data_IF_444854719089
#
_entry.id   IF_444854719089
#
_cell.length_a   1.000
_cell.length_b   1.000
_cell.length_c   1.000
_cell.angle_alpha   90.00
_cell.angle_beta   90.00
_cell.angle_gamma   90.00
#
_symmetry.space_group_name_H-M   'P 1'
#
loop_
_entity.id
_entity.type
_entity.pdbx_description
1 polymer ?
#
# COMPACT_ATOMS: atom_id res chain seq x y z
N UNK A 1 1.98 -20.84 -17.65
CA UNK A 1 2.41 -20.99 -16.27
C UNK A 1 0.67 -20.15 -16.09
N UNK A 2 0.46 -20.94 -15.20
CA UNK A 2 -1.40 -20.45 -14.39
C UNK A 2 -1.21 -19.28 -13.53
N UNK A 3 -1.99 -18.52 -14.30
CA UNK A 3 -2.24 -16.78 -13.67
C UNK A 3 -2.71 -16.87 -12.51
N UNK A 4 -3.39 -17.65 -11.75
CA UNK A 4 -3.94 -17.82 -11.07
C UNK A 4 -3.42 -18.51 -9.36
N UNK A 5 -2.55 -19.08 -10.09
CA UNK A 5 -1.34 -19.96 -8.98
C UNK A 5 -0.50 -18.67 -8.89
N UNK A 6 0.35 -17.92 -9.95
CA UNK A 6 0.90 -17.10 -10.05
C UNK A 6 0.79 -16.08 -8.98
N UNK A 7 -0.82 -15.53 -8.98
CA UNK A 7 -1.29 -13.99 -8.11
C UNK A 7 -1.83 -14.41 -6.55
N UNK A 8 -2.04 -16.06 -7.00
CA UNK A 8 -2.11 -16.58 -5.33
C UNK A 8 -1.00 -16.39 -4.95
N UNK A 9 0.51 -16.99 -5.16
CA UNK A 9 1.60 -16.95 -4.27
C UNK A 9 2.20 -15.54 -3.97
N UNK A 10 1.71 -14.49 -5.25
CA UNK A 10 2.08 -12.72 -4.67
C UNK A 10 1.51 -12.39 -3.20
N UNK A 11 -0.36 -12.39 -3.86
CA UNK A 11 -1.02 -12.66 -2.52
C UNK A 11 -0.87 -13.28 -1.46
N UNK A 12 -0.21 -14.73 -1.22
CA UNK A 12 0.13 -15.04 0.09
C UNK A 12 1.32 -14.53 0.39
N UNK A 13 2.52 -14.08 -0.23
CA UNK A 13 3.77 -13.21 0.26
C UNK A 13 3.14 -12.06 0.91
N UNK A 14 2.42 -11.54 0.11
CA UNK A 14 1.70 -9.90 0.58
C UNK A 14 1.59 -10.37 2.23
N UNK A 15 0.61 -11.56 2.24
CA UNK A 15 -0.17 -11.27 3.39
C UNK A 15 0.65 -11.80 4.57
N UNK A 16 1.98 -12.95 4.15
CA UNK A 16 3.11 -13.21 4.89
C UNK A 16 3.63 -11.83 5.43
N UNK A 17 4.14 -11.14 4.53
CA UNK A 17 4.77 -9.21 4.99
C UNK A 17 3.78 -8.75 6.09
N UNK A 18 2.42 -9.12 5.52
CA UNK A 18 1.10 -8.10 7.08
C UNK A 18 1.39 -8.89 8.24
N UNK A 19 1.64 -10.17 8.52
CA UNK A 19 1.60 -10.98 9.57
C UNK A 19 3.20 -10.64 10.19
N UNK A 20 3.89 -10.48 9.64
CA UNK A 20 5.25 -10.48 9.77
C UNK A 20 5.27 -8.84 10.55
N UNK A 21 4.84 -7.82 9.80
CA UNK A 21 4.75 -6.77 10.41
C UNK A 21 4.23 -6.45 11.34
N UNK A 22 2.64 -7.23 11.89
CA UNK A 22 1.84 -7.47 12.92
C UNK A 22 2.94 -7.91 14.00
N UNK A 23 3.84 -8.47 13.99
CA UNK A 23 5.25 -9.28 14.66
C UNK A 23 5.98 -7.59 15.07
N UNK A 24 6.22 -6.99 13.79
CA UNK A 24 6.96 -5.81 13.71
C UNK A 24 6.39 -4.74 14.68
N UNK A 25 5.30 -4.54 14.07
CA UNK A 25 4.44 -3.97 15.55
C UNK A 25 4.01 -4.10 16.96
N UNK A 26 4.28 -5.63 17.49
CA UNK A 26 4.14 -5.60 18.70
C UNK A 26 5.80 -5.45 19.61
N UNK A 27 6.77 -5.44 18.20
CA UNK A 27 8.09 -5.33 18.60
C UNK A 27 8.15 -3.96 18.75
N UNK A 28 7.82 -2.59 18.01
CA UNK A 28 7.63 -1.42 17.87
C UNK A 28 6.88 -1.03 19.40
N UNK A 29 5.85 -1.57 19.64
CA UNK A 29 5.12 -0.91 20.60
C UNK A 29 6.07 -1.24 22.19
N UNK A 30 6.32 -2.51 22.39
CA UNK A 30 7.17 -2.91 23.37
C UNK A 30 8.90 -1.64 23.14
N UNK A 31 9.21 -1.65 22.14
CA UNK A 31 10.79 -1.03 22.27
C UNK A 31 9.99 0.44 22.62
N UNK A 32 8.71 1.23 22.47
CA UNK A 32 7.97 2.37 22.71
C UNK A 32 7.65 2.27 24.16
N UNK A 33 7.69 1.39 24.99
CA UNK A 33 7.59 1.69 26.66
C UNK A 33 6.15 0.74 26.66
N UNK A 34 5.69 0.09 26.02
CA UNK A 34 4.36 -0.58 26.14
C UNK A 34 4.45 -1.88 26.80
N UNK A 35 3.52 -2.47 27.82
CA UNK A 35 3.68 -3.66 28.47
C UNK A 35 3.62 -4.80 27.38
N UNK A 36 3.74 -6.19 27.92
CA UNK A 36 3.04 -7.07 26.59
C UNK A 36 2.06 -7.13 26.05
N UNK A 37 0.92 -6.98 27.44
CA UNK A 37 0.23 -7.27 27.17
C UNK A 37 -0.86 -5.89 26.24
N UNK A 38 -0.54 -4.87 26.37
CA UNK A 38 -0.82 -4.00 25.90
C UNK A 38 -0.31 -3.80 24.15
N UNK A 39 1.31 -4.50 24.25
CA UNK A 39 1.98 -4.60 22.83
C UNK A 39 1.10 -5.41 21.69
N UNK A 40 0.73 -6.63 22.95
CA UNK A 40 -0.21 -7.51 21.77
C UNK A 40 -1.67 -6.86 21.32
N UNK A 41 -1.98 -6.21 22.13
CA UNK A 41 -3.33 -5.64 22.06
C UNK A 41 -3.19 -4.33 20.32
N UNK A 42 -1.95 -3.85 20.41
CA UNK A 42 -1.74 -2.84 19.57
C UNK A 42 -1.12 -3.71 18.05
N UNK A 43 -0.77 -5.03 18.50
CA UNK A 43 -0.61 -5.77 17.43
C UNK A 43 -1.75 -6.65 16.70
N UNK A 44 -2.92 -6.73 17.71
CA UNK A 44 -4.09 -7.08 17.01
C UNK A 44 -4.55 -6.10 16.24
N UNK A 45 -4.93 -5.00 16.88
CA UNK A 45 -5.46 -3.48 16.30
C UNK A 45 -4.81 -3.58 14.30
N UNK A 46 -3.62 -3.94 14.77
CA UNK A 46 -2.69 -4.02 12.87
C UNK A 46 -3.75 -5.22 12.09
N UNK A 47 -3.61 -6.32 12.78
CA UNK A 47 -3.51 -7.69 12.56
C UNK A 47 -4.97 -7.81 12.37
N UNK A 48 -5.73 -7.44 12.75
CA UNK A 48 -7.48 -7.40 12.33
C UNK A 48 -8.08 -6.07 12.28
N UNK A 49 -7.61 -5.17 12.04
CA UNK A 49 -8.39 -3.75 11.49
C UNK A 49 -8.85 -4.20 10.36
N UNK A 50 -9.88 -3.60 9.89
CA UNK A 50 -10.65 -3.91 8.08
C UNK A 50 -9.53 -3.15 7.17
N UNK A 51 -8.88 -2.05 7.35
CA UNK A 51 -8.01 -1.40 6.30
C UNK A 51 -6.65 -2.35 6.17
N UNK A 52 -5.63 -2.31 7.42
CA UNK A 52 -4.60 -3.42 7.09
C UNK A 52 -4.96 -5.19 6.34
N UNK A 53 -6.17 -5.45 6.65
CA UNK A 53 -6.62 -6.72 6.01
C UNK A 53 -6.94 -6.45 5.02
N UNK A 54 -7.65 -5.46 4.13
CA UNK A 54 -7.76 -5.21 2.83
C UNK A 54 -6.51 -4.68 2.24
N UNK A 55 -5.52 -4.46 2.73
CA UNK A 55 -4.35 -4.00 2.57
C UNK A 55 -3.63 -5.15 1.81
N UNK A 56 -3.31 -5.86 2.79
CA UNK A 56 -2.68 -7.13 3.35
C UNK A 56 -1.87 -7.81 1.99
N UNK A 57 -2.97 -8.38 1.33
CA UNK A 57 -2.51 -9.42 -0.50
C UNK A 57 -2.10 -8.74 -1.22
N UNK A 58 -1.99 -7.20 -1.01
CA UNK A 58 -1.76 -6.27 -2.28
C UNK A 58 -0.49 -6.36 -2.71
N UNK A 59 -0.14 -6.23 -3.69
CA UNK A 59 1.82 -6.22 -4.39
C UNK A 59 1.56 -4.18 -4.53
N UNK A 60 1.80 -4.13 -3.32
CA UNK A 60 2.20 -2.71 -3.45
C UNK A 60 3.64 -1.92 -2.82
N UNK A 61 4.07 -1.14 -3.08
CA UNK A 61 5.53 -0.59 -2.87
C UNK A 61 5.29 -0.31 -1.21
N UNK A 62 3.95 0.43 -0.95
CA UNK A 62 3.11 0.92 0.50
C UNK A 62 3.35 -0.36 1.33
N UNK A 63 3.02 -1.89 1.14
CA UNK A 63 2.82 -3.05 1.69
C UNK A 63 4.45 -3.58 1.65
N UNK A 64 5.17 -3.80 0.98
CA UNK A 64 5.96 -3.93 0.72
C UNK A 64 7.32 -2.93 1.62
N UNK A 65 7.12 -2.06 2.09
CA UNK A 65 8.21 -1.47 2.57
C UNK A 65 7.67 -0.84 3.94
N UNK A 66 6.54 -1.26 4.37
CA UNK A 66 6.15 -0.90 5.92
C UNK A 66 6.80 -1.80 6.67
N UNK A 67 6.99 -3.70 6.80
CA UNK A 67 8.12 -3.95 7.34
C UNK A 67 8.97 -3.62 7.42
N UNK A 68 10.08 -3.04 6.95
CA UNK A 68 11.12 -2.68 7.01
C UNK A 68 11.22 -1.58 7.80
N UNK A 69 10.15 -0.45 7.53
CA UNK A 69 10.01 0.56 8.12
C UNK A 69 9.79 0.27 9.77
N UNK A 70 8.77 -0.26 10.03
CA UNK A 70 8.18 -0.54 11.03
C UNK A 70 9.28 -1.27 12.25
N UNK A 71 10.30 -2.21 11.70
CA UNK A 71 11.32 -2.97 11.99
C UNK A 71 12.88 -2.19 12.25
N UNK A 72 12.91 -1.14 11.14
CA UNK A 72 13.66 -0.17 11.47
C UNK A 72 13.31 0.63 12.64
N UNK A 73 12.59 1.43 12.61
CA UNK A 73 12.00 2.11 14.01
C UNK A 73 12.06 1.37 15.10
N UNK A 74 11.58 0.01 15.46
CA UNK A 74 11.75 -0.78 16.57
C UNK A 74 13.35 -0.43 17.11
N UNK A 75 14.15 -1.27 15.98
CA UNK A 75 15.55 -0.80 16.36
C UNK A 75 16.07 0.16 16.50
N UNK A 76 16.21 1.20 15.45
CA UNK A 76 16.69 2.40 15.76
C UNK A 76 16.54 3.06 16.61
N UNK A 77 14.93 3.59 16.98
CA UNK A 77 14.55 4.38 18.00
C UNK A 77 14.48 4.68 19.94
N UNK A 78 15.46 3.27 19.93
CA UNK A 78 15.20 3.49 21.73
C UNK A 78 16.24 3.88 21.91
N UNK A 79 16.18 5.03 22.63
CA UNK A 79 17.42 5.81 23.43
C UNK A 79 18.41 4.83 23.84
N UNK A 80 18.34 3.61 24.15
CA UNK A 80 19.19 2.86 24.64
C UNK A 80 19.35 1.68 23.31
N UNK A 81 18.75 1.45 21.99
CA UNK A 81 19.83 1.02 21.16
C UNK A 81 21.27 0.80 21.30
N UNK A 82 21.39 -0.36 20.81
CA UNK A 82 23.09 -0.50 20.53
C UNK A 82 23.52 -0.31 19.48
N UNK A 83 24.84 0.07 19.06
CA UNK A 83 25.14 0.38 17.37
C UNK A 83 24.94 -0.52 16.64
N UNK A 84 25.24 -1.84 16.90
CA UNK A 84 24.11 -2.86 15.85
C UNK A 84 23.06 -2.68 15.56
N UNK A 85 21.97 -2.46 16.61
CA UNK A 85 20.32 -2.29 16.60
C UNK A 85 20.37 -1.22 15.69
N UNK A 86 21.12 0.09 15.54
CA UNK A 86 20.86 1.53 15.30
C UNK A 86 21.73 1.07 13.51
N UNK A 87 22.89 0.73 13.60
CA UNK A 87 23.13 -0.11 12.27
C UNK A 87 22.17 -0.93 10.92
N UNK A 88 21.68 -1.88 11.86
CA UNK A 88 20.44 -2.61 11.13
C UNK A 88 19.34 -1.63 10.80
N UNK A 89 18.93 -0.83 12.24
CA UNK A 89 17.55 -0.44 11.59
C UNK A 89 17.51 1.24 10.58
N UNK A 90 18.47 1.39 10.75
CA UNK A 90 18.87 2.46 9.92
C UNK A 90 19.14 1.79 8.35
N UNK A 91 19.59 0.74 8.34
CA UNK A 91 19.48 0.01 7.10
C UNK A 91 18.26 -0.06 6.31
N UNK A 92 17.42 -0.66 7.60
CA UNK A 92 16.20 -1.09 7.14
C UNK A 92 15.30 0.40 6.51
N UNK A 93 15.67 1.15 6.97
CA UNK A 93 14.85 2.49 6.90
C UNK A 93 15.60 2.57 5.31
N UNK A 94 16.59 2.75 4.88
CA UNK A 94 17.31 2.76 3.59
C UNK A 94 16.76 1.54 2.60
N UNK A 95 16.33 0.91 2.80
CA UNK A 95 15.61 -0.30 2.01
C UNK A 95 14.61 0.21 1.99
N UNK A 96 13.52 0.63 3.00
CA UNK A 96 12.07 0.92 2.52
C UNK A 96 11.97 2.40 2.13
N UNK A 97 12.89 3.05 1.73
CA UNK A 97 13.14 4.43 0.75
C UNK A 97 13.40 3.30 -0.78
N UNK A 98 14.33 2.89 -0.87
CA UNK A 98 14.41 1.94 -1.82
C UNK A 98 13.07 1.06 -2.64
N UNK A 99 12.33 1.11 -1.54
CA UNK A 99 11.03 0.39 -2.09
C UNK A 99 9.98 1.53 -2.27
N UNK A 100 9.93 2.35 -1.61
CA UNK A 100 9.30 3.58 -1.53
C UNK A 100 10.04 5.14 -1.09
N UNK A 101 10.04 5.74 -1.72
CA UNK A 101 10.86 7.13 -1.82
C UNK A 101 10.02 7.99 -0.26
N UNK A 102 8.92 7.88 -0.58
CA UNK A 102 8.10 8.90 0.56
C UNK A 102 8.72 8.27 2.24
N UNK A 103 9.44 7.21 2.14
CA UNK A 103 9.87 6.42 3.09
C UNK A 103 10.73 7.19 3.92
N UNK A 104 11.28 7.98 3.20
CA UNK A 104 12.51 9.20 3.31
C UNK A 104 12.04 10.06 4.40
N UNK A 105 10.75 10.19 4.85
CA UNK A 105 10.55 11.03 5.92
C UNK A 105 11.06 10.62 7.29
N UNK A 106 11.22 9.04 7.36
CA UNK A 106 11.29 8.38 8.63
C UNK A 106 13.06 8.61 8.77
N UNK A 107 13.90 8.92 7.70
CA UNK A 107 15.30 8.46 7.35
C UNK A 107 15.42 10.12 8.53
N UNK A 108 15.00 11.06 7.85
CA UNK A 108 14.92 12.40 8.24
C UNK A 108 14.76 12.54 9.91
N UNK A 109 13.12 12.20 10.25
CA UNK A 109 12.56 12.31 11.27
C UNK A 109 13.53 11.45 12.30
N UNK A 110 14.08 10.02 11.81
CA UNK A 110 15.15 9.29 12.94
C UNK A 110 16.18 10.17 13.11
N UNK A 111 17.06 11.17 12.43
CA UNK A 111 18.33 11.96 12.44
C UNK A 111 17.60 13.07 13.31
N UNK A 112 16.16 14.06 13.21
CA UNK A 112 15.39 14.70 13.85
C UNK A 112 15.40 14.38 15.68
N UNK A 113 15.35 12.85 15.43
CA UNK A 113 15.11 12.91 17.03
C UNK A 113 16.46 12.28 17.48
N UNK A 114 17.29 11.60 17.29
CA UNK A 114 18.28 11.54 17.65
C UNK A 114 18.49 12.88 18.24
N UNK A 115 18.93 13.95 17.18
CA UNK A 115 19.60 15.18 17.48
C UNK A 115 18.56 15.80 18.67
N UNK A 116 17.60 16.08 18.62
CA UNK A 116 16.89 16.96 19.86
C UNK A 116 16.75 15.90 21.29
N UNK A 117 17.03 14.41 21.02
CA UNK A 117 17.77 13.97 22.24
C UNK A 117 19.44 14.26 22.55
N UNK A 118 19.69 15.32 22.16
CA UNK A 118 21.71 15.05 22.15
C UNK A 118 22.43 13.81 21.77
N UNK A 119 21.45 13.01 21.07
CA UNK A 119 22.58 11.55 20.77
C UNK A 119 23.51 11.99 19.66
N UNK A 120 24.53 12.67 19.49
CA UNK A 120 24.91 13.35 18.46
C UNK A 120 25.80 11.80 17.91
N UNK A 121 26.72 10.75 18.20
CA UNK A 121 27.22 9.56 18.13
C UNK A 121 26.23 8.50 17.49
N UNK A 122 24.88 8.76 17.87
CA UNK A 122 24.21 7.72 17.08
C UNK A 122 24.05 8.34 15.72
N UNK A 123 23.34 9.64 15.83
CA UNK A 123 23.13 10.64 14.33
C UNK A 123 23.62 10.88 13.72
N UNK A 124 25.38 10.48 13.94
CA UNK A 124 26.31 10.62 12.67
C UNK A 124 26.50 9.31 12.19
N UNK A 125 26.29 8.08 13.07
CA UNK A 125 26.80 6.94 12.45
C UNK A 125 25.19 6.49 11.82
N UNK A 126 23.60 7.30 12.07
CA UNK A 126 22.62 7.18 11.15
C UNK A 126 22.80 7.57 10.28
N UNK A 127 23.05 8.50 10.15
CA UNK A 127 23.57 9.36 9.19
C UNK A 127 24.24 8.62 7.99
N UNK A 128 25.82 8.55 8.79
CA UNK A 128 26.72 7.45 7.29
C UNK A 128 26.13 6.35 6.93
N UNK A 129 25.34 5.37 7.45
CA UNK A 129 24.23 4.51 7.33
C UNK A 129 23.37 4.69 5.81
N UNK A 130 22.49 5.80 6.27
CA UNK A 130 21.27 6.42 5.45
C UNK A 130 22.07 6.94 4.39
N UNK A 131 23.20 8.08 4.54
CA UNK A 131 24.44 8.44 3.38
C UNK A 131 24.82 7.30 2.33
N UNK A 132 24.92 6.15 2.77
CA UNK A 132 25.19 4.80 2.23
C UNK A 132 24.41 3.97 1.08
N UNK A 133 22.92 4.23 1.86
CA UNK A 133 21.81 3.58 1.06
C UNK A 133 21.13 5.11 0.19
N UNK A 134 21.46 5.98 0.36
CA UNK A 134 21.54 6.69 -0.84
C UNK A 134 22.16 7.10 -1.85
N UNK A 135 23.71 6.68 -1.94
CA UNK A 135 24.53 6.43 -2.65
C UNK A 135 24.17 5.13 -3.49
N UNK A 136 23.60 4.16 -2.82
CA UNK A 136 23.35 2.88 -3.39
C UNK A 136 21.94 2.54 -4.55
N UNK A 137 20.81 3.77 -3.93
CA UNK A 137 20.18 4.38 -4.39
C UNK A 137 20.19 5.13 -5.83
N UNK A 138 21.30 6.37 -6.20
CA UNK A 138 21.73 6.85 -6.77
C UNK A 138 22.24 6.23 -8.33
N UNK A 139 22.93 4.85 -7.09
CA UNK A 139 23.90 4.21 -7.79
C UNK A 139 22.72 3.12 -9.01
N UNK A 140 22.01 2.65 -8.32
CA UNK A 140 20.77 2.24 -9.05
C UNK A 140 20.25 2.80 -9.97
N UNK A 141 19.80 3.82 -9.93
CA UNK A 141 19.32 5.03 -11.03
C UNK A 141 20.49 4.96 -12.15
N UNK A 142 21.26 5.05 -11.54
CA UNK A 142 22.60 5.56 -12.41
C UNK A 142 22.85 4.10 -14.03
N UNK A 143 22.66 3.07 -12.91
CA UNK A 143 22.57 1.82 -13.95
C UNK A 143 21.80 1.47 -14.96
N UNK A 144 20.83 1.73 -14.35
CA UNK A 144 18.70 1.42 -14.65
C UNK A 144 18.62 2.64 -15.56
N UNK A 145 18.28 4.05 -15.66
CA UNK A 145 18.44 5.16 -16.31
C UNK A 145 19.56 6.25 -16.52
N UNK A 146 20.88 5.68 -16.66
CA UNK A 146 21.88 6.25 -17.22
C UNK A 146 21.77 7.41 -16.38
N UNK A 147 21.17 8.01 -14.81
CA UNK A 147 21.66 9.12 -14.25
C UNK A 147 21.45 8.89 -13.03
N UNK A 148 22.22 9.71 -11.91
CA UNK A 148 22.46 9.53 -10.86
C UNK A 148 20.83 10.31 -10.36
N UNK A 149 20.27 9.90 -8.75
CA UNK A 149 18.93 10.52 -8.42
C UNK A 149 17.88 10.25 -9.49
N UNK A 150 17.94 9.82 -10.62
CA UNK A 150 16.98 10.12 -11.85
C UNK A 150 15.44 9.93 -11.33
N UNK A 151 14.66 8.58 -10.62
CA UNK A 151 13.83 8.06 -10.05
C UNK A 151 13.44 9.55 -8.79
N UNK A 152 14.13 9.65 -8.18
CA UNK A 152 13.55 10.92 -7.06
C UNK A 152 13.73 12.13 -7.28
N UNK A 153 14.60 12.40 -8.78
CA UNK A 153 14.46 14.01 -9.60
C UNK A 153 13.06 14.06 -9.81
N UNK A 154 13.00 13.02 -10.81
CA UNK A 154 11.31 12.73 -11.46
C UNK A 154 10.39 13.23 -10.64
N UNK A 155 10.49 12.33 -9.67
CA UNK A 155 9.11 12.00 -8.53
C UNK A 155 9.37 13.37 -7.51
N UNK A 156 9.85 14.39 -7.50
CA UNK A 156 10.03 15.11 -6.94
C UNK A 156 9.22 16.13 -7.99
N UNK A 157 9.87 16.72 -8.98
CA UNK A 157 9.21 17.46 -10.01
C UNK A 157 7.76 16.46 -10.39
N UNK A 158 7.57 15.85 -10.46
CA UNK A 158 6.23 16.06 -11.00
C UNK A 158 5.42 16.10 -10.14
N UNK A 159 5.53 15.74 -8.41
CA UNK A 159 4.24 16.02 -7.67
C UNK A 159 4.73 17.09 -6.59
N UNK A 160 5.69 17.83 -6.61
CA UNK A 160 6.07 19.03 -5.99
C UNK A 160 6.27 20.39 -6.78
N UNK A 161 7.19 20.13 -8.00
CA UNK A 161 7.33 21.26 -8.51
C UNK A 161 6.51 21.64 -9.60
N UNK A 162 6.01 20.50 -10.22
CA UNK A 162 4.90 20.28 -11.51
C UNK A 162 3.32 20.60 -11.04
N UNK A 163 3.46 20.12 -9.73
CA UNK A 163 2.26 19.72 -9.42
C UNK A 163 1.46 18.59 -9.80
N UNK A 164 1.32 17.75 -10.59
CA UNK A 164 0.70 17.04 -11.83
C UNK A 164 0.16 16.22 -11.30
N UNK A 165 0.32 15.53 -9.43
CA UNK A 165 -0.60 14.85 -8.99
C UNK A 165 -1.96 14.87 -8.86
N UNK A 166 -2.09 16.79 -9.17
CA UNK A 166 -3.65 17.16 -8.92
C UNK A 166 -4.10 16.46 -9.85
N UNK A 167 -3.83 16.09 -11.05
CA UNK A 167 -4.61 15.68 -11.67
C UNK A 167 -5.06 14.33 -12.05
N UNK A 168 -4.75 13.81 -11.36
CA UNK A 168 -5.34 12.05 -10.40
C UNK A 168 -6.58 12.53 -9.74
N UNK A 169 -6.87 13.87 -8.79
CA UNK A 169 -7.50 13.72 -8.05
C UNK A 169 -6.88 14.93 -6.94
N UNK A 170 -8.16 15.67 -6.48
CA UNK A 170 -7.39 16.28 -5.12
C UNK A 170 -8.36 15.70 -4.57
N UNK A 171 -8.24 15.64 -2.87
CA UNK A 171 -8.61 15.65 -1.68
C UNK A 171 -8.28 16.96 -0.69
N UNK A 172 -9.41 16.95 -0.15
CA UNK A 172 -9.07 18.03 1.06
C UNK A 172 -8.09 17.42 2.07
N UNK A 173 -7.57 18.69 3.23
CA UNK A 173 -6.66 18.60 4.00
C UNK A 173 -6.75 17.28 5.27
N UNK A 174 -8.29 17.15 6.07
CA UNK A 174 -8.80 16.27 6.55
C UNK A 174 -9.25 14.68 5.97
N UNK A 175 -9.00 14.65 4.43
CA UNK A 175 -9.15 13.27 3.81
C UNK A 175 -8.63 12.16 4.81
N UNK A 176 -7.37 11.97 5.26
CA UNK A 176 -6.94 10.53 6.03
C UNK A 176 -8.13 10.68 7.75
N UNK A 177 -8.48 11.36 8.59
CA UNK A 177 -9.18 11.58 9.74
C UNK A 177 -10.42 10.93 9.14
N UNK A 178 -10.61 11.39 8.13
CA UNK A 178 -12.32 11.25 7.28
C UNK A 178 -12.52 9.71 6.71
N UNK A 179 -11.87 9.53 5.65
CA UNK A 179 -11.63 8.51 5.21
C UNK A 179 -11.46 6.92 6.66
N UNK A 180 -10.58 6.84 7.17
CA UNK A 180 -9.89 6.22 8.58
C UNK A 180 -11.69 5.85 9.38
N UNK A 181 -12.55 7.34 9.42
CA UNK A 181 -13.40 7.46 10.02
C UNK A 181 -14.90 6.67 9.74
N UNK A 182 -14.58 6.45 8.46
CA UNK A 182 -15.97 5.98 7.44
C UNK A 182 -15.22 4.66 7.35
N UNK A 183 -14.11 4.19 6.73
CA UNK A 183 -13.82 2.72 7.16
C UNK A 183 -13.61 1.77 8.01
N UNK A 184 -13.28 2.74 9.39
CA UNK A 184 -13.33 1.81 10.45
C UNK A 184 -14.04 3.00 11.73
N UNK A 185 -15.58 2.67 11.68
CA UNK A 185 -16.24 3.76 12.13
C UNK A 185 -16.20 3.35 13.82
N UNK A 186 -15.45 4.24 15.22
CA UNK A 186 -15.35 3.89 16.05
C UNK A 186 -13.70 3.09 16.61
N UNK A 187 -13.21 2.24 15.97
CA UNK A 187 -11.79 2.22 16.09
C UNK A 187 -10.69 3.12 15.41
N UNK A 188 -11.43 3.86 14.62
CA UNK A 188 -10.48 4.99 14.23
C UNK A 188 -10.42 5.86 15.34
N UNK A 189 -11.24 6.45 16.04
CA UNK A 189 -11.46 7.29 17.38
C UNK A 189 -11.08 6.66 18.42
N UNK A 190 -10.90 5.17 18.48
CA UNK A 190 -10.42 4.77 19.90
C UNK A 190 -8.78 4.81 19.43
N UNK A 191 -8.47 4.14 18.35
CA UNK A 191 -6.99 4.14 17.77
C UNK A 191 -6.46 6.00 18.59
N UNK A 192 -7.19 6.93 17.75
CA UNK A 192 -6.95 8.17 17.84
C UNK A 192 -6.66 8.39 19.21
N UNK A 193 -7.87 8.12 20.19
CA UNK A 193 -7.42 8.90 21.85
C UNK A 193 -6.53 7.89 22.67
N UNK A 194 -6.18 6.58 22.16
CA UNK A 194 -4.91 6.16 22.59
C UNK A 194 -3.92 6.90 21.88
N UNK A 195 -3.66 6.99 20.90
CA UNK A 195 -2.39 7.42 20.40
C UNK A 195 -1.83 9.08 20.94
N UNK A 196 -3.15 9.42 20.96
CA UNK A 196 -3.16 10.92 22.11
C UNK A 196 -3.00 11.13 23.77
N UNK A 197 -2.76 9.64 23.89
CA UNK A 197 -2.70 9.10 25.64
C UNK A 197 -0.79 8.56 25.00
N UNK A 198 -0.04 8.29 24.19
CA UNK A 198 0.98 7.88 24.43
C UNK A 198 1.90 8.95 23.92
N UNK A 199 1.25 10.17 23.65
CA UNK A 199 2.30 11.84 22.90
C UNK A 199 3.44 11.79 24.02
N UNK A 200 3.11 11.67 25.43
CA UNK A 200 4.44 12.15 26.62
C UNK A 200 5.39 10.65 26.41
N UNK A 201 4.88 9.63 26.46
CA UNK A 201 5.92 8.52 26.23
C UNK A 201 6.22 8.11 25.09
N UNK A 202 5.81 8.15 24.17
CA UNK A 202 6.38 8.05 23.10
C UNK A 202 6.61 9.30 21.78
N UNK A 203 7.26 10.28 22.36
CA UNK A 203 7.36 11.57 21.89
C UNK A 203 7.77 11.34 20.22
N UNK A 204 8.78 11.08 20.11
CA UNK A 204 9.50 10.42 18.98
C UNK A 204 9.12 9.28 17.69
N UNK A 205 7.87 8.75 18.74
CA UNK A 205 7.37 7.84 17.54
C UNK A 205 6.13 8.78 16.95
N UNK A 206 5.43 9.33 18.18
CA UNK A 206 3.99 10.21 17.64
C UNK A 206 4.72 11.39 16.91
N UNK A 207 5.73 11.54 16.91
CA UNK A 207 6.72 12.84 16.05
C UNK A 207 6.73 12.10 14.09
N UNK A 208 7.09 11.39 14.36
CA UNK A 208 7.61 10.65 12.90
C UNK A 208 6.10 10.43 12.32
N UNK A 209 5.18 9.63 13.00
CA UNK A 209 3.85 9.57 12.31
C UNK A 209 3.32 10.89 12.17
N UNK A 210 3.47 11.59 13.05
CA UNK A 210 2.72 12.62 12.54
C UNK A 210 3.46 13.04 11.38
N UNK A 211 4.72 13.49 11.28
CA UNK A 211 5.15 13.99 10.05
C UNK A 211 4.93 13.27 8.70
N UNK A 212 4.89 11.96 8.93
CA UNK A 212 4.38 11.18 7.67
C UNK A 212 2.81 11.28 7.26
N UNK A 213 1.76 11.06 8.48
CA UNK A 213 0.64 11.58 7.96
C UNK A 213 0.63 12.92 7.44
N UNK A 214 1.08 13.81 8.21
CA UNK A 214 1.39 15.49 7.74
C UNK A 214 1.61 15.77 6.54
N UNK A 215 2.72 15.22 6.05
CA UNK A 215 3.35 15.37 4.41
C UNK A 215 2.62 14.97 3.62
N UNK A 216 2.20 13.42 3.88
CA UNK A 216 0.34 13.06 3.08
C UNK A 216 -0.36 13.89 2.82
N UNK A 217 -0.85 14.61 4.10
CA UNK A 217 -2.27 14.90 4.17
C UNK A 217 -2.06 16.45 3.62
N UNK A 218 -0.74 17.05 3.54
CA UNK A 218 -0.81 18.56 3.13
C UNK A 218 -1.05 18.56 1.04
N UNK A 219 -0.49 17.09 0.77
CA UNK A 219 -0.26 16.58 -0.69
C UNK A 219 -1.64 16.76 -1.42
N UNK A 220 -1.97 17.54 -2.76
CA UNK A 220 -3.46 17.80 -2.79
C UNK A 220 -4.00 15.58 -3.46
N UNK A 221 -2.93 15.14 -3.81
CA UNK A 221 -4.13 13.75 -4.47
C UNK A 221 -3.33 13.11 -3.08
N UNK A 222 -4.23 12.43 -2.85
CA UNK A 222 -4.86 11.57 -1.50
C UNK A 222 -5.63 10.15 -2.45
N UNK A 223 -4.90 9.08 -1.44
CA UNK A 223 -5.27 7.92 -1.58
C UNK A 223 -5.10 7.35 -0.27
N UNK A 224 -5.71 6.45 0.31
CA UNK A 224 -5.85 5.89 1.63
C UNK A 224 -4.89 4.68 1.57
N UNK A 225 -4.18 4.62 0.75
CA UNK A 225 -2.98 3.10 0.68
C UNK A 225 -1.66 3.83 1.00
N UNK A 226 -1.86 5.38 1.16
CA UNK A 226 -0.36 6.22 0.82
C UNK A 226 -0.22 6.31 2.33
N UNK A 227 -1.45 5.80 2.94
CA UNK A 227 -1.04 5.81 4.65
C UNK A 227 -1.07 4.47 5.13
N UNK A 228 -0.64 3.39 4.57
CA UNK A 228 -0.77 2.08 5.03
C UNK A 228 0.76 1.46 5.61
N UNK A 229 2.06 2.56 5.61
CA UNK A 229 3.19 3.00 6.58
C UNK A 229 2.50 3.48 7.45
N UNK A 230 1.60 3.99 7.78
CA UNK A 230 1.50 4.98 9.20
C UNK A 230 0.44 4.33 10.10
N UNK A 231 -0.13 3.11 9.52
CA UNK A 231 -1.19 2.19 9.80
C UNK A 231 -0.45 1.70 11.67
N UNK A 232 0.80 0.69 11.40
CA UNK A 232 1.47 -0.12 12.13
C UNK A 232 2.10 0.90 13.14
N UNK A 233 2.22 1.97 12.77
CA UNK A 233 2.76 3.05 13.63
C UNK A 233 1.86 3.52 14.72
N UNK A 234 0.64 3.85 13.79
CA UNK A 234 -0.66 4.67 15.01
C UNK A 234 -1.03 3.00 15.80
N UNK A 235 -1.21 2.18 15.60
CA UNK A 235 -1.47 0.78 16.53
C UNK A 235 -0.28 0.62 17.20
N UNK A 236 1.19 0.98 16.89
CA UNK A 236 1.92 1.01 18.74
C UNK A 236 1.65 2.25 19.58
N UNK A 237 1.52 3.66 18.80
CA UNK A 237 1.18 4.18 19.91
C UNK A 237 0.07 4.31 20.45
N UNK A 238 -1.28 3.51 19.81
CA UNK A 238 -2.40 2.91 20.45
C UNK A 238 -2.12 1.82 21.27
N UNK A 239 -1.10 0.99 21.64
CA UNK A 239 -0.46 0.05 22.18
C UNK A 239 0.35 1.11 23.38
N UNK A 240 0.79 2.20 23.05
CA UNK A 240 1.76 2.72 24.34
C UNK A 240 0.60 3.75 25.22
N UNK A 241 -0.43 4.14 24.51
CA UNK A 241 -1.90 4.75 25.14
C UNK A 241 -2.77 3.82 25.75
N UNK A 242 -2.59 2.51 25.75
CA UNK A 242 -3.36 1.56 25.86
C UNK A 242 -2.90 0.88 27.63
N UNK A 243 -1.15 1.13 27.50
CA UNK A 243 -0.34 0.89 28.67
C UNK A 243 -0.69 1.69 30.00
N UNK A 244 -0.96 3.22 28.95
CA UNK A 244 -1.20 4.55 30.40
C UNK A 244 -2.45 3.85 30.66
N UNK A 245 -3.24 3.35 30.12
CA UNK A 245 -4.52 3.61 30.76
C UNK A 245 -5.05 1.90 31.75
N UNK A 246 -3.97 0.96 31.10
CA UNK A 246 -3.63 -0.60 32.13
C UNK A 246 -3.61 -0.12 33.33
N UNK A 247 -2.45 0.67 33.08
CA UNK A 247 -1.35 1.36 34.32
C UNK A 247 -2.47 1.75 35.71
N UNK A 248 -3.20 2.34 35.16
CA UNK A 248 -4.52 2.78 35.64
C UNK A 248 -5.58 2.06 36.60
N UNK A 249 -5.33 1.18 35.95
CA UNK A 249 -6.36 -0.12 36.13
C UNK A 249 -5.88 -1.08 37.55
N UNK A 250 -6.60 -1.44 38.46
CA UNK A 250 -6.31 -2.14 39.63
C UNK A 250 -6.42 -4.01 39.07
N UNK A 251 -5.51 -4.75 39.34
CA UNK A 251 -5.84 -6.54 39.44
C UNK A 251 -5.20 -6.33 37.93
N UNK A 252 -4.94 -7.75 37.37
CA UNK A 252 -5.16 -8.14 36.34
C UNK A 252 -6.25 -8.48 35.65
N UNK A 253 -7.35 -9.15 35.86
CA UNK A 253 -8.91 -9.34 35.51
C UNK A 253 -9.34 -8.02 34.67
N UNK A 254 -9.28 -6.80 35.31
CA UNK A 254 -9.47 -5.35 34.84
C UNK A 254 -8.32 -5.32 33.57
N UNK A 255 -7.38 -5.45 33.81
CA UNK A 255 -6.02 -5.00 32.39
C UNK A 255 -6.27 -5.72 31.37
N UNK A 256 -7.13 -6.97 31.69
CA UNK A 256 -6.77 -7.93 31.01
C UNK A 256 -8.64 -8.03 30.10
N UNK A 257 -9.61 -7.51 30.37
CA UNK A 257 -11.09 -7.04 29.99
C UNK A 257 -10.74 -5.96 29.23
N UNK A 258 -9.78 -4.42 29.70
CA UNK A 258 -9.35 -4.06 28.87
C UNK A 258 -8.42 -3.98 27.55
N UNK A 259 -7.96 -4.89 27.49
CA UNK A 259 -7.48 -5.80 26.47
C UNK A 259 -8.04 -6.20 25.23
N UNK A 260 -8.84 -7.33 25.85
CA UNK A 260 -9.94 -8.04 25.02
C UNK A 260 -10.89 -7.26 24.39
N UNK A 261 -10.94 -5.80 25.23
CA UNK A 261 -11.95 -4.82 24.33
C UNK A 261 -11.63 -4.18 23.06
N UNK A 262 -10.11 -3.90 23.41
CA UNK A 262 -9.45 -3.30 22.51
C UNK A 262 -9.31 -4.33 21.08
N UNK A 263 -9.12 -5.64 21.58
CA UNK A 263 -8.70 -6.95 20.52
C UNK A 263 -10.36 -6.88 19.86
N UNK A 264 -11.16 -6.91 20.92
CA UNK A 264 -12.92 -7.27 20.10
C UNK A 264 -13.25 -6.18 19.53
N UNK A 265 -12.94 -5.08 19.53
CA UNK A 265 -13.30 -4.03 18.51
C UNK A 265 -12.42 -3.58 17.12
N UNK A 266 -11.16 -4.20 17.56
CA UNK A 266 -10.48 -4.79 16.15
C UNK A 266 -11.07 -5.57 15.28
N UNK A 267 -11.56 -7.12 15.92
CA UNK A 267 -12.24 -8.25 15.13
C UNK A 267 -13.00 -7.62 15.17
N UNK A 268 -14.42 -6.99 15.60
CA UNK A 268 -15.44 -6.55 15.08
C UNK A 268 -15.06 -5.53 13.35
N UNK A 269 -14.33 -4.75 13.71
CA UNK A 269 -13.78 -4.66 12.24
C UNK A 269 -13.13 -5.08 11.43
N UNK A 270 -12.47 -5.55 11.49
CA UNK A 270 -12.37 -6.81 10.41
C UNK A 270 -13.27 -7.83 9.60
N UNK A 271 -14.28 -8.53 10.92
CA UNK A 271 -15.27 -8.83 10.21
C UNK A 271 -16.47 -8.33 9.10
N UNK A 272 -15.99 -6.98 9.36
CA UNK A 272 -16.74 -6.44 8.08
C UNK A 272 -15.79 -6.25 7.03
N UNK A 273 -14.55 -7.10 6.50
CA UNK A 273 -13.93 -6.52 5.58
C UNK A 273 -14.15 -7.24 4.72
N UNK A 274 -15.20 -8.03 3.96
CA UNK A 274 -15.89 -9.29 3.10
C UNK A 274 -16.58 -7.88 2.52
N UNK A 275 -17.60 -6.99 3.67
CA UNK A 275 -18.26 -6.12 2.67
C UNK A 275 -17.95 -4.80 2.92
N UNK A 276 -16.82 -4.37 2.51
CA UNK A 276 -16.38 -3.13 2.58
C UNK A 276 -16.58 -2.76 1.02
N UNK A 277 -16.83 -1.73 0.88
CA UNK A 277 -17.10 -0.57 -0.53
C UNK A 277 -15.90 0.33 -0.65
N UNK A 278 -16.03 0.33 -1.63
CA UNK A 278 -15.10 1.42 -2.37
C UNK A 278 -15.50 2.88 -1.99
N UNK A 279 -16.34 3.15 -1.89
CA UNK A 279 -16.25 4.71 -1.15
C UNK A 279 -16.28 4.63 0.36
N UNK A 280 -16.50 3.14 1.21
CA UNK A 280 -15.38 3.45 2.46
C UNK A 280 -14.11 3.36 2.45
N UNK A 281 -13.48 3.26 1.23
CA UNK A 281 -12.27 3.07 0.71
C UNK A 281 -11.26 4.84 0.76
N UNK A 282 -12.58 5.36 0.00
CA UNK A 282 -12.55 6.25 -0.36
C UNK A 282 -12.14 6.38 -1.86
N UNK A 283 -12.28 5.40 -2.53
CA UNK A 283 -11.63 4.92 -3.89
C UNK A 283 -13.02 4.94 -4.43
N UNK A 284 -12.78 5.27 -6.40
CA UNK A 284 -13.91 5.47 -7.47
C UNK A 284 -15.68 5.94 -6.42
N UNK A 285 -15.40 6.78 -5.76
CA UNK A 285 -16.59 7.29 -4.75
C UNK A 285 -17.32 8.32 -5.88
N UNK A 286 -17.18 9.14 -6.84
CA UNK A 286 -17.74 9.31 -7.78
C UNK A 286 -18.45 8.99 -8.38
N UNK A 287 -18.05 7.11 -8.92
CA UNK A 287 -18.74 6.08 -9.91
C UNK A 287 -19.07 4.52 -9.72
N UNK A 288 -18.26 4.43 -8.23
CA UNK A 288 -19.05 3.06 -7.81
C UNK A 288 -19.25 2.86 -6.68
N UNK A 289 -19.50 3.86 -5.55
CA UNK A 289 -19.14 3.86 -4.26
C UNK A 289 -19.88 2.64 -3.28
N UNK A 290 -20.23 2.33 -4.36
CA UNK A 290 -21.55 0.84 -3.31
C UNK A 290 -20.73 -0.65 -3.95
N UNK A 291 -20.14 -0.30 -4.65
CA UNK A 291 -19.42 -1.85 -5.26
C UNK A 291 -18.55 -2.17 -4.61
N UNK A 292 -18.66 -3.72 -4.12
CA UNK A 292 -17.45 -4.36 -3.41
C UNK A 292 -16.11 -3.94 -3.43
N UNK A 293 -15.02 -3.40 -2.74
CA UNK A 293 -14.01 -3.36 -2.99
C UNK A 293 -13.20 -4.19 -3.02
N UNK A 294 -13.34 -5.77 -2.95
CA UNK A 294 -12.93 -6.93 -3.50
C UNK A 294 -13.19 -7.38 -4.88
N UNK A 295 -13.99 -6.46 -5.09
CA UNK A 295 -14.08 -7.01 -7.14
C UNK A 295 -13.74 -5.63 -7.74
N UNK A 296 -12.62 -5.18 -7.48
CA UNK A 296 -11.41 -4.23 -8.32
C UNK A 296 -11.16 -4.42 -9.67
N UNK A 297 -11.92 -4.34 -10.43
CA UNK A 297 -12.02 -4.41 -11.99
C UNK A 297 -12.01 -6.45 -11.68
N UNK A 298 -12.60 -6.73 -11.18
CA UNK A 298 -12.63 -8.34 -11.02
C UNK A 298 -13.16 -8.83 -12.46
N UNK A 299 -14.45 -8.93 -12.99
CA UNK A 299 -14.93 -8.99 -14.28
C UNK A 299 -13.88 -8.71 -15.69
N UNK A 300 -13.42 -7.63 -15.37
CA UNK A 300 -12.55 -7.07 -16.50
C UNK A 300 -10.96 -8.51 -16.25
N UNK A 301 -10.43 -8.45 -15.27
CA UNK A 301 -9.43 -9.24 -14.71
C UNK A 301 -9.87 -10.71 -15.16
N UNK A 302 -11.28 -10.89 -15.13
CA UNK A 302 -11.39 -12.90 -15.32
C UNK A 302 -11.68 -13.00 -16.92
N UNK A 303 -11.73 -11.57 -17.72
CA UNK A 303 -11.67 -11.88 -19.01
C UNK A 303 -10.17 -11.84 -19.93
N UNK A 304 -9.57 -11.01 -19.33
CA UNK A 304 -7.77 -11.06 -19.39
C UNK A 304 -7.45 -12.70 -19.22
N UNK A 305 -7.52 -13.06 -18.12
CA UNK A 305 -7.40 -14.75 -18.12
C UNK A 305 -7.95 -15.76 -18.63
N UNK A 306 -8.96 -15.30 -18.87
CA UNK A 306 -9.94 -16.29 -20.06
C UNK A 306 -9.00 -16.33 -21.46
N UNK A 307 -8.97 -15.11 -21.37
CA UNK A 307 -8.41 -14.74 -22.99
C UNK A 307 -6.87 -14.98 -23.08
N UNK A 308 -6.51 -15.38 -21.82
CA UNK A 308 -4.68 -15.39 -21.76
C UNK A 308 -4.53 -17.27 -22.25
N UNK A 309 -5.67 -18.30 -21.66
CA UNK A 309 -6.04 -19.70 -21.77
C UNK A 309 -6.21 -19.99 -23.39
N UNK A 310 -6.02 -19.05 -24.41
CA UNK A 310 -6.71 -19.11 -25.77
C UNK A 310 -5.46 -18.86 -26.53
N UNK A 311 -5.29 -20.15 -27.14
CA UNK A 311 -4.39 -19.89 -28.30
C UNK A 311 -4.34 -19.10 -29.33
N UNK A 312 -5.83 -19.05 -30.10
CA UNK A 312 -6.12 -18.07 -31.06
C UNK A 312 -6.17 -16.63 -31.06
N UNK A 313 -5.30 -16.08 -29.66
CA UNK A 313 -5.24 -14.94 -29.26
C UNK A 313 -3.97 -14.08 -30.19
N UNK A 314 -3.78 -13.45 -30.85
CA UNK A 314 -3.11 -13.20 -31.33
C UNK A 314 -2.95 -11.55 -31.21
N UNK A 315 -3.89 -10.74 -30.55
CA UNK A 315 -4.10 -9.16 -29.76
C UNK A 315 -5.22 -9.34 -29.14
N UNK A 316 -5.03 -8.44 -28.06
CA UNK A 316 -6.66 -7.87 -27.28
C UNK A 316 -6.72 -6.63 -27.05
N UNK A 317 -8.02 -6.18 -27.16
CA UNK A 317 -8.23 -5.01 -26.80
C UNK A 317 -9.00 -4.95 -25.25
N UNK A 318 -9.04 -3.87 -24.81
CA UNK A 318 -9.69 -3.57 -23.75
C UNK A 318 -11.14 -1.95 -23.92
N UNK A 319 -12.12 -2.37 -24.37
CA UNK A 319 -12.45 -1.13 -24.69
C UNK A 319 -13.91 -0.31 -23.78
N UNK A 320 -13.56 -1.32 -22.41
CA UNK A 320 -14.35 -0.92 -21.20
C UNK A 320 -14.06 0.23 -20.26
N UNK A 321 -12.44 0.00 -19.90
CA UNK A 321 -11.82 0.52 -18.98
C UNK A 321 -10.16 0.76 -19.34
N UNK A 322 -9.42 1.98 -19.26
CA UNK A 322 -8.07 1.97 -19.53
C UNK A 322 -7.39 0.95 -19.16
N UNK A 323 -6.46 0.28 -20.16
CA UNK A 323 -6.06 -0.79 -19.43
C UNK A 323 -4.91 -0.92 -18.08
N UNK A 324 -4.80 0.58 -17.93
CA UNK A 324 -3.67 0.46 -16.55
C UNK A 324 -4.25 0.46 -14.85
N UNK A 325 -6.14 0.51 -15.36
CA UNK A 325 -6.82 0.15 -14.18
C UNK A 325 -6.84 -1.15 -13.97
N UNK A 326 -6.49 -2.31 -14.87
CA UNK A 326 -6.72 -3.49 -14.91
C UNK A 326 -5.41 -4.15 -14.67
N UNK A 327 -5.43 -5.59 -13.96
CA UNK A 327 -4.08 -6.28 -14.31
C UNK A 327 -3.56 -6.37 -15.05
N UNK A 328 -3.50 -6.06 -16.87
CA UNK A 328 -3.05 -6.34 -18.02
C UNK A 328 -2.82 -7.72 -17.96
N UNK A 329 -0.98 -7.75 -18.09
CA UNK A 329 -0.35 -8.38 -18.17
C UNK A 329 0.12 -9.69 -16.80
N UNK A 330 -0.12 -8.92 -15.86
CA UNK A 330 -0.08 -10.17 -14.79
C UNK A 330 -1.32 -11.19 -15.12
N UNK A 331 -2.59 -10.69 -15.36
CA UNK A 331 -4.02 -11.61 -15.59
C UNK A 331 -3.82 -12.01 -17.02
N UNK A 332 -3.30 -11.52 -18.15
CA UNK A 332 -3.40 -12.15 -19.53
C UNK A 332 -2.41 -13.57 -19.74
N UNK A 333 -1.24 -12.88 -19.45
CA UNK A 333 0.39 -13.97 -18.85
C UNK A 333 0.40 -14.11 -20.77
N UNK A 334 -0.04 -13.71 -21.80
CA UNK A 334 0.65 -14.08 -23.07
C UNK A 334 1.62 -12.75 -23.67
N UNK A 335 2.72 -13.17 -24.24
CA UNK A 335 3.12 -12.34 -25.40
C UNK A 335 2.39 -12.04 -26.06
N UNK A 336 1.49 -11.25 -26.17
CA UNK A 336 0.59 -10.74 -27.65
C UNK A 336 0.54 -9.13 -27.13
N UNK A 337 0.06 -8.33 -28.14
CA UNK A 337 0.05 -7.12 -27.71
C UNK A 337 -1.85 -6.92 -27.06
N UNK A 338 -1.34 -6.28 -26.19
CA UNK A 338 -2.70 -5.58 -25.22
C UNK A 338 -2.99 -4.18 -25.23
N UNK A 339 -3.86 -3.75 -26.19
CA UNK A 339 -4.62 -2.36 -26.71
C UNK A 339 -5.24 -1.64 -25.89
N UNK A 340 -5.46 -0.37 -25.26
CA UNK A 340 -6.33 0.32 -24.30
C UNK A 340 -7.42 0.47 -25.32
N UNK A 341 -9.19 1.24 -24.40
CA UNK A 341 -9.51 1.53 -24.87
C UNK A 341 -10.02 2.75 -26.05
N UNK A 342 -8.54 3.85 -25.98
CA UNK A 342 -8.46 4.64 -27.46
C UNK A 342 -7.27 4.53 -28.33
N UNK A 343 -6.67 2.54 -27.82
CA UNK A 343 -5.90 2.29 -29.60
C UNK A 343 -7.01 1.86 -30.37
N UNK A 344 -6.62 1.48 -30.83
CA UNK A 344 -6.72 0.66 -32.78
C UNK A 344 -8.01 0.62 -32.54
N UNK A 345 -8.79 1.11 -33.54
CA UNK A 345 -9.97 0.36 -34.01
C UNK A 345 -10.18 -0.85 -34.32
N UNK A 346 -11.38 -1.63 -34.46
CA UNK A 346 -11.51 -3.35 -34.25
C UNK A 346 -11.22 -3.50 -36.09
N UNK A 347 -11.49 -2.77 -37.14
CA UNK A 347 -11.15 -2.93 -38.39
C UNK A 347 -9.33 -2.73 -38.71
N UNK A 348 -8.95 -2.42 -37.62
CA UNK A 348 -7.11 -2.30 -37.84
C UNK A 348 -6.87 -3.20 -37.87
N UNK A 349 -6.92 -5.19 -37.87
CA UNK A 349 -6.29 -6.42 -37.49
C UNK A 349 -5.12 -6.74 -36.43
N UNK A 350 -5.13 -5.61 -35.85
CA UNK A 350 -4.20 -5.68 -35.20
C UNK A 350 -4.27 -6.73 -33.91
N UNK A 351 -5.57 -6.52 -33.57
CA UNK A 351 -6.05 -7.80 -32.36
C UNK A 351 -7.31 -8.42 -33.17
N UNK A 352 -7.67 -9.87 -32.73
CA UNK A 352 -8.35 -10.71 -32.76
C UNK A 352 -9.76 -11.08 -31.63
N UNK A 353 -9.33 -10.39 -30.51
CA UNK A 353 -9.97 -10.00 -28.96
C UNK A 353 -10.48 -8.79 -28.91
N UNK A 354 -11.54 -8.76 -28.54
CA UNK A 354 -11.87 -7.63 -27.44
C UNK A 354 -12.33 -7.95 -26.28
N UNK A 355 -12.48 -7.52 -24.97
CA UNK A 355 -12.92 -7.05 -23.85
C UNK A 355 -13.94 -6.15 -24.18
N UNK A 356 -15.33 -6.01 -24.14
CA UNK A 356 -16.32 -5.11 -24.57
C UNK A 356 -18.00 -5.21 -23.38
N UNK A 357 -18.68 -4.29 -23.38
CA UNK A 357 -20.00 -4.77 -22.90
C UNK A 357 -20.40 -5.82 -23.94
N UNK A 358 -21.55 -6.57 -22.89
CA UNK A 358 -22.88 -7.36 -23.86
C UNK A 358 -22.88 -6.18 -24.49
N UNK A 359 -24.10 -6.64 -25.94
CA UNK A 359 -24.91 -5.30 -26.82
C UNK A 359 -23.68 -5.30 -27.67
N UNK A 360 -22.47 -5.23 -27.49
CA UNK A 360 -21.16 -3.98 -28.03
C UNK A 360 -20.34 -5.52 -28.94
N UNK A 361 -21.31 -6.43 -29.14
CA UNK A 361 -19.99 -7.51 -29.74
C UNK A 361 -19.94 -6.64 -31.15
N UNK A 362 -20.57 -6.07 -32.01
CA UNK A 362 -20.71 -6.07 -33.41
C UNK A 362 -20.63 -7.28 -33.94
N UNK A 363 -20.08 -8.16 -35.50
CA UNK A 363 -20.12 -9.02 -36.00
C UNK A 363 -19.02 -10.08 -35.32
N UNK A 364 -18.76 -9.86 -34.01
CA UNK A 364 -18.03 -10.75 -33.46
C UNK A 364 -18.70 -12.21 -32.72
N UNK A 365 -17.87 -12.95 -32.33
CA UNK A 365 -18.64 -14.17 -31.29
C UNK A 365 -17.97 -13.81 -30.00
N UNK A 366 -18.96 -13.85 -29.23
CA UNK A 366 -19.19 -13.88 -27.66
C UNK A 366 -18.66 -15.52 -27.15
N UNK A 367 -16.73 -15.36 -26.96
CA UNK A 367 -16.09 -16.59 -26.40
C UNK A 367 -16.09 -17.04 -24.77
N UNK A 368 -16.45 -15.55 -23.81
CA UNK A 368 -16.71 -15.67 -22.44
C UNK A 368 -17.25 -14.51 -22.32
N UNK A 369 -17.68 -14.68 -20.73
CA UNK A 369 -18.87 -13.83 -20.28
C UNK A 369 -18.68 -13.34 -18.60
N UNK A 370 -18.45 -12.35 -18.54
CA UNK A 370 -18.46 -12.01 -17.48
C UNK A 370 -19.47 -10.97 -16.84
N UNK A 371 -20.39 -10.87 -15.85
CA UNK A 371 -21.71 -10.07 -15.49
C UNK A 371 -21.69 -9.48 -17.37
N UNK A 372 -21.79 -8.12 -16.92
CA UNK A 372 -22.32 -7.13 -18.20
C UNK A 372 -21.30 -7.19 -18.78
N UNK A 373 -19.73 -7.79 -18.71
CA UNK A 373 -18.63 -8.01 -19.88
C UNK A 373 -18.46 -9.45 -20.72
N UNK A 374 -18.14 -9.03 -21.63
CA UNK A 374 -18.07 -9.98 -22.47
C UNK A 374 -16.82 -10.13 -23.19
N UNK A 375 -15.72 -11.21 -23.78
CA UNK A 375 -14.45 -11.24 -24.38
C UNK A 375 -15.34 -11.78 -25.73
N UNK A 376 -15.00 -11.18 -26.62
CA UNK A 376 -15.91 -11.36 -28.22
C UNK A 376 -14.14 -11.77 -29.41
N UNK A 377 -14.92 -12.92 -29.64
CA UNK A 377 -13.61 -12.85 -31.13
C UNK A 377 -14.00 -12.36 -32.17
N UNK A 378 -13.15 -11.66 -32.83
CA UNK A 378 -13.26 -10.89 -34.29
C UNK A 378 -13.48 -11.62 -35.54
N UNK A 379 -14.00 -11.64 -36.32
CA UNK A 379 -14.05 -12.47 -37.88
C UNK A 379 -12.52 -12.04 -38.49
N UNK A 380 -11.47 -12.04 -37.59
CA UNK A 380 -9.83 -12.12 -38.35
C UNK A 380 -9.54 -13.14 -38.78
N UNK A 381 -8.95 -13.32 -39.77
CA UNK A 381 -8.32 -14.78 -39.80
C UNK A 381 -6.94 -14.82 -39.11
N UNK A 382 -6.77 -14.10 -38.58
CA UNK A 382 -4.90 -13.27 -37.60
C UNK A 382 -4.37 -11.47 -37.71
N UNK A 383 -4.26 -11.73 -36.92
CA UNK A 383 -3.19 -10.26 -36.88
C UNK A 383 -2.15 -9.94 -37.81
N UNK A 384 -2.27 -8.85 -37.95
CA UNK A 384 -1.09 -8.01 -38.67
C UNK A 384 0.13 -7.88 -37.81
N UNK A 385 1.27 -7.55 -37.87
CA UNK A 385 2.03 -7.17 -36.66
C UNK A 385 2.13 -6.11 -36.75
N UNK A 386 2.00 -5.49 -35.63
CA UNK A 386 2.70 -3.81 -35.00
C UNK A 386 3.42 -3.71 -34.88
N UNK A 387 4.63 -2.64 -35.78
CA UNK A 387 5.98 -2.59 -35.51
C UNK A 387 5.73 -1.31 -34.49
N UNK A 388 4.73 -0.79 -34.20
CA UNK A 388 4.61 0.36 -33.53
C UNK A 388 4.56 0.11 -32.10
N UNK A 389 3.57 -1.12 -31.71
CA UNK A 389 3.93 -1.51 -30.68
C UNK A 389 4.48 -1.85 -29.60
N UNK A 390 4.55 -0.81 -28.55
CA UNK A 390 5.75 -0.70 -26.97
C UNK A 390 5.27 -0.99 -26.68
N UNK A 391 6.14 -2.42 -26.02
CA UNK A 391 5.99 -3.46 -24.49
C UNK A 391 6.44 -2.75 -23.64
N UNK A 392 7.13 -1.58 -23.16
CA UNK A 392 6.94 -0.19 -22.61
C UNK A 392 5.74 -0.12 -22.12
N UNK A 393 5.80 0.06 -20.62
CA UNK A 393 4.83 0.71 -20.02
C UNK A 393 5.06 1.91 -19.85
N UNK A 394 3.76 3.21 -20.74
CA UNK A 394 4.45 4.77 -20.99
C UNK A 394 4.88 5.59 -19.49
#
# INVERSE_FOLDING_TARGET
TDPAGYLGLVKGFFAGVGTATAWATWRLSRASGASTLAASGGAALFALAVVPLYFAPRAMSENASVLPVVLGLALALPASASRRALVTGASLLGLAVLLRLQNGVFCVGLLAVLLARRQWRQAGVALAVLSGWALAFGLLDKLTWGRWFHSAIVYLDFNLVQGKAANFGTEAFDYYPRILRTSMPGLSVLVGALALLALPRAWGLSFLTAAFVLLHAYQPHKELRFLVPALPLLAALAAVGLDSVLRVLRGFPARATATVAVVAAALVSGANAGALTFGELGQYERVRPKDSAWDDQGPVNRLLEAAGRRDDVCGLKVETVHQAWTGGYSYFHRKVPLYPHNGPGRGSNLFSHVITRAGYEGAGTTVAREGPLVLVKLPVAGCTPDPGYSWRLP
#
